data_IF_520940962044
#
_entry.id   IF_520940962044
#
_cell.length_a   1.000
_cell.length_b   1.000
_cell.length_c   1.000
_cell.angle_alpha   90.00
_cell.angle_beta   90.00
_cell.angle_gamma   90.00
#
_symmetry.space_group_name_H-M   'P 1'
#
loop_
_entity.id
_entity.type
_entity.pdbx_description
1 polymer ?
#
# COMPACT_ATOMS: atom_id res chain seq x y z
N UNK A 1 11.48 -12.23 1.33
CA UNK A 1 10.18 -13.43 0.50
C UNK A 1 9.30 -13.65 1.21
N UNK A 2 7.88 -14.02 0.72
CA UNK A 2 6.67 -14.35 0.86
C UNK A 2 6.27 -15.69 0.68
N UNK A 3 5.86 -16.23 2.36
CA UNK A 3 5.50 -17.64 2.03
C UNK A 3 4.39 -17.73 1.19
N UNK A 4 4.26 -18.73 -0.06
CA UNK A 4 3.47 -18.66 -0.75
C UNK A 4 1.76 -19.32 0.26
N UNK A 5 1.69 -19.96 1.09
CA UNK A 5 0.37 -20.36 1.75
C UNK A 5 0.31 -19.11 2.45
N UNK A 6 0.59 -18.15 2.76
CA UNK A 6 0.72 -16.54 3.49
C UNK A 6 -0.13 -15.48 2.37
N UNK A 7 0.35 -15.89 1.28
CA UNK A 7 0.41 -15.08 -0.52
C UNK A 7 -1.19 -15.90 -1.13
N UNK A 8 -1.44 -16.67 -0.74
CA UNK A 8 -2.63 -17.13 -0.85
C UNK A 8 -3.95 -17.18 -0.21
N UNK A 9 -3.73 -17.12 1.18
CA UNK A 9 -4.25 -16.20 2.18
C UNK A 9 -5.12 -14.86 2.06
N UNK A 10 -3.46 -14.36 1.98
CA UNK A 10 -4.10 -12.42 1.78
C UNK A 10 -4.86 -12.64 0.33
N UNK A 11 -4.69 -13.40 -0.58
CA UNK A 11 -5.25 -13.23 -2.18
C UNK A 11 -7.00 -13.42 -1.72
N UNK A 12 -7.56 -14.83 -0.81
CA UNK A 12 -8.71 -15.24 -0.79
C UNK A 12 -9.66 -13.93 0.48
N UNK A 13 -8.59 -13.64 1.43
CA UNK A 13 -9.20 -12.76 2.60
C UNK A 13 -9.31 -11.14 2.18
N UNK A 14 -8.14 -10.95 1.07
CA UNK A 14 -8.37 -9.11 1.32
C UNK A 14 -7.74 -8.41 -0.23
N UNK A 15 -7.43 -9.62 -1.03
CA UNK A 15 -7.98 -9.33 -2.36
C UNK A 15 -8.24 -8.30 -3.03
N UNK A 16 -9.55 -8.05 -2.48
CA UNK A 16 -10.34 -6.79 -3.20
C UNK A 16 -10.10 -5.65 -2.08
N UNK A 17 -9.28 -5.57 -1.23
CA UNK A 17 -9.14 -4.68 -0.28
C UNK A 17 -7.84 -4.05 -0.04
N UNK A 18 -6.82 -5.22 -0.43
CA UNK A 18 -5.43 -5.09 -0.24
C UNK A 18 -4.68 -4.97 -1.52
N UNK A 19 -3.16 -4.51 -1.42
CA UNK A 19 -2.54 -4.56 -2.38
C UNK A 19 -0.89 -4.77 -1.99
N UNK A 20 -0.23 -4.98 -3.41
CA UNK A 20 1.37 -4.90 -3.18
C UNK A 20 2.21 -3.95 -3.46
N UNK A 21 3.09 -3.11 -3.03
CA UNK A 21 4.07 -2.27 -3.93
C UNK A 21 4.97 -2.72 -4.81
N UNK A 22 3.95 -3.50 -6.11
CA UNK A 22 4.95 -3.66 -7.15
C UNK A 22 3.81 -3.28 -7.99
N UNK A 23 4.28 -2.84 -9.21
CA UNK A 23 3.69 -1.85 -10.64
C UNK A 23 4.48 -2.50 -12.12
N UNK A 24 4.05 -2.71 -13.19
CA UNK A 24 4.24 -3.01 -14.18
C UNK A 24 5.56 -1.91 -15.10
N UNK A 25 6.28 -2.18 -15.14
CA UNK A 25 7.35 -0.97 -16.12
C UNK A 25 6.59 0.11 -16.52
N UNK A 26 7.10 1.05 -16.42
CA UNK A 26 6.20 2.45 -17.49
C UNK A 26 7.07 2.25 -18.40
N UNK A 27 6.54 1.92 -19.52
CA UNK A 27 6.34 2.51 -20.53
C UNK A 27 6.70 3.50 -21.43
N UNK A 28 5.94 4.54 -20.76
CA UNK A 28 6.15 6.32 -21.17
C UNK A 28 7.06 6.96 -20.06
N UNK A 29 8.27 7.50 -20.26
CA UNK A 29 9.32 8.12 -19.61
C UNK A 29 8.65 9.67 -19.09
N UNK A 30 8.00 10.49 -19.97
CA UNK A 30 7.38 11.14 -20.17
C UNK A 30 5.85 11.31 -19.27
N UNK A 31 5.34 9.93 -19.26
CA UNK A 31 3.91 9.96 -18.52
C UNK A 31 4.09 9.60 -17.42
N UNK A 32 4.20 9.91 -16.37
CA UNK A 32 4.12 9.88 -15.06
C UNK A 32 3.46 8.25 -14.21
N UNK A 33 1.99 8.15 -15.27
CA UNK A 33 1.00 7.92 -14.98
C UNK A 33 0.64 6.66 -15.79
N UNK A 34 1.80 6.65 -16.55
CA UNK A 34 1.98 4.83 -17.38
C UNK A 34 1.84 3.72 -16.67
N UNK A 35 1.14 2.82 -16.97
CA UNK A 35 0.99 1.49 -16.85
C UNK A 35 0.53 1.27 -15.04
N UNK A 36 -0.43 2.33 -14.80
CA UNK A 36 -0.37 2.09 -13.08
C UNK A 36 -1.57 1.67 -12.54
N UNK A 37 -2.57 1.12 -13.77
CA UNK A 37 -3.64 0.27 -13.64
C UNK A 37 -3.08 -0.85 -14.44
N UNK A 38 -2.48 -1.46 -14.80
CA UNK A 38 -1.51 -2.67 -15.34
C UNK A 38 -1.52 -3.71 -14.40
N UNK A 39 -2.34 -4.95 -14.03
CA UNK A 39 -1.87 -5.36 -13.20
C UNK A 39 -1.34 -6.81 -13.56
N UNK A 40 -0.53 -7.01 -14.83
CA UNK A 40 0.33 -8.11 -15.08
C UNK A 40 1.05 -8.82 -14.18
N UNK A 41 1.91 -7.50 -13.48
CA UNK A 41 2.77 -8.01 -12.28
C UNK A 41 2.12 -9.37 -11.63
N UNK A 42 0.45 -9.59 -11.78
CA UNK A 42 -0.10 -10.40 -10.85
C UNK A 42 0.06 -12.18 -11.17
N UNK A 43 0.00 -12.35 -12.44
CA UNK A 43 0.26 -13.71 -13.64
C UNK A 43 1.41 -14.19 -13.15
N UNK A 44 2.35 -14.22 -12.83
CA UNK A 44 3.73 -14.72 -12.03
C UNK A 44 3.66 -14.62 -11.17
N UNK A 45 2.81 -15.69 -10.25
CA UNK A 45 2.57 -15.76 -8.86
C UNK A 45 4.05 -16.24 -8.03
N UNK A 46 4.86 -16.88 -8.72
CA UNK A 46 6.14 -17.54 -7.71
C UNK A 46 6.98 -16.56 -7.87
N UNK A 47 6.89 -16.20 -9.13
CA UNK A 47 8.05 -14.35 -9.15
C UNK A 47 7.52 -13.71 -8.27
N UNK A 48 6.32 -13.58 -8.43
CA UNK A 48 5.56 -12.60 -7.39
C UNK A 48 6.33 -12.53 -5.86
N UNK A 49 6.10 -13.73 -4.99
CA UNK A 49 6.34 -13.93 -3.95
C UNK A 49 7.89 -13.92 -3.54
N UNK A 50 8.75 -14.33 -5.13
CA UNK A 50 9.83 -14.13 -4.46
C UNK A 50 10.33 -12.05 -4.24
N UNK A 51 9.58 -11.47 -4.89
CA UNK A 51 9.90 -9.90 -4.05
C UNK A 51 8.55 -9.12 -3.53
N UNK A 52 7.84 -9.78 -3.02
CA UNK A 52 6.86 -9.76 -1.93
C UNK A 52 7.46 -9.27 -0.78
N UNK A 53 7.63 -7.88 0.49
CA UNK A 53 8.11 -7.31 1.43
C UNK A 53 6.90 -7.50 2.52
N UNK A 54 6.62 -8.24 3.72
CA UNK A 54 5.75 -8.21 4.34
C UNK A 54 6.00 -7.69 5.72
N UNK A 55 7.48 -7.46 5.85
CA UNK A 55 7.77 -5.96 6.83
C UNK A 55 7.52 -4.99 6.83
N UNK A 56 6.93 -4.22 5.92
CA UNK A 56 6.46 -2.87 5.54
C UNK A 56 4.94 -3.16 5.22
N UNK A 57 4.14 -2.54 5.56
CA UNK A 57 2.71 -2.24 5.63
C UNK A 57 2.23 -1.01 5.33
N UNK A 58 2.11 -0.02 4.06
CA UNK A 58 1.75 1.14 3.51
C UNK A 58 0.01 1.09 4.13
N UNK A 59 -0.80 1.85 4.75
CA UNK A 59 -1.62 2.54 5.16
C UNK A 59 -2.72 3.46 5.15
N UNK A 60 -3.36 3.49 3.68
CA UNK A 60 -4.10 4.40 3.33
C UNK A 60 -6.04 4.39 4.33
N UNK A 61 -6.37 5.83 4.16
CA UNK A 61 -7.28 5.84 5.33
C UNK A 61 -8.54 5.00 4.70
N UNK A 62 -8.57 5.14 3.30
CA UNK A 62 -10.22 4.03 3.06
C UNK A 62 -10.04 4.16 1.47
N UNK A 63 -10.34 2.88 0.99
CA UNK A 63 -11.14 2.50 -0.14
C UNK A 63 -11.76 4.10 -0.78
N UNK A 64 -11.25 4.64 -1.77
CA UNK A 64 -12.39 5.35 -2.45
C UNK A 64 -13.32 4.95 -3.49
N UNK A 65 -13.80 5.42 -3.93
CA UNK A 65 -14.98 5.00 -4.94
C UNK A 65 -14.69 4.73 -6.13
N UNK A 66 -13.44 5.41 -6.29
CA UNK A 66 -12.69 5.68 -7.78
C UNK A 66 -12.59 4.33 -8.51
N UNK A 67 -12.51 2.85 -8.11
CA UNK A 67 -11.48 1.76 -8.56
C UNK A 67 -12.67 1.29 -9.55
N UNK A 68 -13.63 1.08 -9.70
CA UNK A 68 -14.45 0.32 -10.37
C UNK A 68 -14.47 1.45 -11.92
N UNK A 69 -14.17 2.42 -12.09
CA UNK A 69 -14.17 3.04 -13.38
C UNK A 69 -12.83 2.77 -14.13
N UNK A 70 -11.58 2.07 -13.27
CA UNK A 70 -10.27 2.22 -13.83
C UNK A 70 -9.94 0.68 -13.61
N UNK A 71 -10.26 -0.27 -13.19
CA UNK A 71 -9.88 -1.25 -13.18
C UNK A 71 -10.52 -2.63 -13.22
N UNK A 72 -10.45 -3.89 -13.69
CA UNK A 72 -11.05 -4.88 -13.55
C UNK A 72 -11.56 -5.16 -11.63
N UNK A 73 -12.99 -4.63 -11.50
CA UNK A 73 -13.54 -5.40 -10.17
C UNK A 73 -12.84 -6.81 -9.62
N UNK A 74 -12.95 -8.25 -10.82
CA UNK A 74 -12.35 -8.81 -10.31
C UNK A 74 -10.99 -9.69 -10.24
N UNK A 75 -10.23 -8.63 -10.39
CA UNK A 75 -8.60 -9.01 -10.48
C UNK A 75 -8.51 -8.40 -9.02
N UNK A 76 -7.68 -9.24 -8.40
CA UNK A 76 -6.94 -9.05 -7.04
C UNK A 76 -5.74 -7.87 -7.28
N UNK A 77 -6.17 -7.40 -5.65
CA UNK A 77 -4.45 -6.30 -5.56
C UNK A 77 -4.74 -4.74 -6.46
N UNK A 78 -6.15 -4.80 -6.54
CA UNK A 78 -6.21 -3.26 -7.36
C UNK A 78 -6.29 -2.31 -7.31
N UNK A 79 -6.27 -2.37 -5.05
CA UNK A 79 -5.77 -0.79 -4.43
C UNK A 79 -4.41 -0.04 -4.79
N UNK A 80 -4.41 0.94 -4.67
CA UNK A 80 -3.44 1.62 -5.05
C UNK A 80 -2.93 0.89 -6.53
N UNK A 81 -3.49 0.50 -7.44
CA UNK A 81 -3.31 0.62 -8.71
C UNK A 81 -4.48 1.03 -9.99
N UNK A 82 -4.33 2.60 -9.81
CA UNK A 82 -5.55 3.30 -10.70
C UNK A 82 -5.13 3.84 -11.69
N UNK A 83 -5.65 2.95 -12.84
CA UNK A 83 -5.48 3.71 -14.44
C UNK A 83 -6.26 5.03 -14.48
N UNK A 84 -6.37 5.62 -13.38
CA UNK A 84 -7.24 7.47 -13.25
C UNK A 84 -6.12 7.89 -13.89
N UNK A 85 -6.48 8.86 -14.67
CA UNK A 85 -5.30 10.35 -15.22
C UNK A 85 -5.03 11.50 -14.48
N UNK A 86 -5.75 11.32 -13.22
CA UNK A 86 -6.29 12.42 -12.43
C UNK A 86 -5.48 11.84 -11.03
N UNK A 87 -5.41 10.37 -10.44
CA UNK A 87 -4.75 9.62 -10.20
C UNK A 87 -3.16 9.97 -9.55
N UNK A 88 -2.83 9.86 -8.11
CA UNK A 88 -1.29 10.21 -7.54
C UNK A 88 -0.42 9.21 -7.42
N UNK A 89 -1.15 7.87 -7.46
CA UNK A 89 -0.38 6.78 -6.73
C UNK A 89 1.25 6.58 -7.26
N UNK A 90 1.13 6.83 -8.82
CA UNK A 90 2.17 6.98 -9.60
C UNK A 90 3.55 7.63 -8.39
N UNK A 91 2.93 9.04 -7.71
CA UNK A 91 4.58 8.81 -6.37
C UNK A 91 4.66 8.13 -6.03
N UNK A 92 3.86 7.14 -5.54
CA UNK A 92 3.98 5.34 -4.36
C UNK A 92 4.65 4.81 -5.40
N UNK A 93 5.02 4.83 -6.54
CA UNK A 93 5.49 3.48 -7.51
C UNK A 93 6.85 4.60 -7.56
N UNK A 94 7.12 5.95 -8.18
CA UNK A 94 8.40 6.50 -7.89
C UNK A 94 9.38 6.12 -7.09
N UNK A 95 8.92 6.69 -5.49
CA UNK A 95 9.17 6.84 -4.25
C UNK A 95 9.89 5.39 -3.92
N UNK A 96 8.72 4.15 -4.13
CA UNK A 96 8.91 2.82 -3.61
C UNK A 96 10.37 2.27 -4.59
N UNK A 97 10.31 2.49 -5.69
CA UNK A 97 10.91 2.07 -7.37
C UNK A 97 12.14 2.15 -6.49
N UNK A 98 12.97 0.71 -6.68
CA UNK A 98 14.85 0.40 -6.44
C UNK A 98 14.90 0.68 -4.81
N UNK A 99 14.08 0.61 -4.00
CA UNK A 99 14.18 0.49 -2.84
C UNK A 99 14.01 -0.77 -1.89
N UNK A 100 14.04 -1.09 -0.66
CA UNK A 100 13.65 -2.29 0.11
C UNK A 100 12.21 -2.21 0.22
N UNK A 101 11.51 -1.11 0.30
CA UNK A 101 9.68 -1.39 0.52
C UNK A 101 9.40 -1.64 -0.85
N UNK A 102 9.90 -2.13 -2.09
CA UNK A 102 9.06 -2.54 -3.37
C UNK A 102 8.83 -3.65 -2.54
N UNK A 103 7.57 -3.96 -3.44
CA UNK A 103 7.03 -5.56 -2.88
C UNK A 103 6.43 -5.27 -1.40
N UNK A 104 6.15 -3.93 -1.01
CA UNK A 104 5.34 -4.06 0.60
C UNK A 104 4.26 -3.90 0.73
N UNK A 105 3.33 -4.81 1.61
CA UNK A 105 1.76 -4.55 1.50
C UNK A 105 1.33 -3.08 1.97
N UNK A 106 0.16 -3.00 1.22
CA UNK A 106 -0.47 -1.95 1.19
C UNK A 106 -2.03 -2.06 1.42
N UNK A 107 -2.52 -1.51 2.50
CA UNK A 107 -4.04 -1.55 2.44
C UNK A 107 -4.43 -0.39 2.87
N UNK A 108 -5.63 -0.18 3.07
CA UNK A 108 -6.33 0.97 3.86
C UNK A 108 -6.98 0.53 5.42
N UNK A 109 -7.28 1.43 6.26
CA UNK A 109 -7.29 1.42 7.72
C UNK A 109 -9.13 0.64 7.67
N UNK A 110 -10.02 1.61 7.00
CA UNK A 110 -11.11 1.98 7.31
C UNK A 110 -11.58 1.00 5.86
N UNK A 111 -11.85 0.01 6.71
CA UNK A 111 -12.68 -0.73 4.76
C UNK A 111 -14.76 -0.87 5.05
N UNK A 112 -15.40 -0.85 3.95
CA UNK A 112 -16.63 -0.54 3.39
C UNK A 112 -17.29 0.67 4.09
N UNK A 113 -16.40 1.93 3.76
CA UNK A 113 -16.78 2.88 3.77
C UNK A 113 -16.41 3.37 2.44
N UNK A 114 -16.71 3.66 1.32
CA UNK A 114 -16.66 4.18 -0.09
C UNK A 114 -16.89 5.78 -0.04
N UNK A 115 -15.66 6.59 0.31
CA UNK A 115 -15.68 7.97 0.82
C UNK A 115 -14.40 8.83 0.14
N UNK A 116 -14.20 9.30 -0.88
CA UNK A 116 -13.56 10.20 -1.43
C UNK A 116 -12.98 11.18 -0.45
N UNK A 117 -13.88 12.16 -0.05
CA UNK A 117 -13.51 13.36 1.33
C UNK A 117 -13.05 12.60 2.19
N UNK A 118 -11.77 12.53 3.10
CA UNK A 118 -11.37 11.73 3.95
C UNK A 118 -12.03 12.96 5.49
N UNK A 119 -11.86 14.09 5.08
CA UNK A 119 -12.88 14.84 6.27
C UNK A 119 -14.58 13.88 6.52
N UNK A 120 -15.09 13.89 5.55
CA UNK A 120 -16.71 13.24 6.43
C UNK A 120 -16.41 12.11 6.62
N UNK A 121 -15.23 11.05 6.22
CA UNK A 121 -14.41 9.92 6.66
C UNK A 121 -14.19 9.81 8.25
N UNK A 122 -13.27 11.15 8.96
CA UNK A 122 -13.01 11.24 9.87
C UNK A 122 -14.15 11.34 10.84
N UNK A 123 -15.00 12.51 10.22
CA UNK A 123 -16.34 12.81 10.92
C UNK A 123 -17.04 11.73 11.28
N UNK A 124 -17.08 10.75 10.45
CA UNK A 124 -17.89 9.52 10.28
C UNK A 124 -17.37 8.72 11.37
N UNK A 125 -16.25 8.97 11.80
CA UNK A 125 -15.16 7.96 13.03
C UNK A 125 -15.03 8.37 13.91
N UNK A 126 -15.55 9.81 13.66
CA UNK A 126 -15.42 10.00 15.60
C UNK A 126 -16.94 10.32 15.84
N UNK A 127 -17.74 10.00 15.33
CA UNK A 127 -19.39 9.90 15.76
C UNK A 127 -19.90 8.76 15.54
N UNK A 128 -19.13 7.43 15.26
CA UNK A 128 -19.30 6.10 15.36
C UNK A 128 -17.91 5.47 15.58
N UNK A 129 -17.36 5.14 16.79
CA UNK A 129 -16.72 4.60 17.37
C UNK A 129 -16.71 3.32 17.83
N UNK A 130 -17.89 2.34 17.01
CA UNK A 130 -17.90 1.04 17.23
C UNK A 130 -17.54 0.66 15.81
N UNK A 131 -17.68 1.57 15.19
CA UNK A 131 -16.78 1.45 13.14
C UNK A 131 -15.44 1.43 13.38
N UNK A 132 -15.05 2.33 14.23
CA UNK A 132 -13.88 2.46 13.89
C UNK A 132 -12.94 1.22 14.80
N UNK A 133 -13.71 1.06 16.10
CA UNK A 133 -13.24 -0.03 16.87
C UNK A 133 -13.16 -1.80 15.96
N UNK A 134 -13.99 -1.72 15.29
CA UNK A 134 -14.53 -3.10 14.03
C UNK A 134 -13.50 -2.72 13.04
N UNK A 135 -12.93 -1.82 12.49
CA UNK A 135 -12.13 -1.92 11.50
C UNK A 135 -10.31 -1.81 12.12
N UNK A 136 -10.10 -1.34 13.13
CA UNK A 136 -9.09 -1.48 14.11
C UNK A 136 -8.78 -2.76 14.05
N UNK A 137 -9.69 -3.97 14.59
CA UNK A 137 -9.69 -5.46 14.68
C UNK A 137 -9.29 -5.85 13.39
N UNK A 138 -10.32 -5.52 12.46
CA UNK A 138 -9.94 -6.39 11.00
C UNK A 138 -8.72 -5.84 10.62
N UNK A 139 -8.25 -4.55 10.86
CA UNK A 139 -7.27 -4.35 10.41
C UNK A 139 -5.84 -5.38 11.15
N UNK A 140 -5.77 -5.01 12.27
CA UNK A 140 -4.75 -6.03 12.88
C UNK A 140 -5.11 -7.41 13.00
N UNK A 141 -6.30 -7.92 12.28
CA UNK A 141 -6.44 -9.49 11.89
C UNK A 141 -5.75 -9.33 10.53
N UNK A 142 -5.83 -8.67 10.04
CA UNK A 142 -5.72 -8.29 8.31
C UNK A 142 -3.69 -8.72 8.43
N UNK A 143 -2.87 -7.74 9.31
CA UNK A 143 -1.65 -7.44 9.34
C UNK A 143 -1.06 -8.67 9.97
N UNK A 144 -1.71 -9.39 11.01
CA UNK A 144 -1.68 -10.51 11.42
C UNK A 144 -1.20 -12.06 10.66
N UNK A 145 -2.23 -11.83 9.39
CA UNK A 145 -1.75 -12.80 8.76
C UNK A 145 -0.72 -12.90 7.91
N UNK A 146 0.16 -11.66 7.74
CA UNK A 146 1.96 -11.81 7.26
C UNK A 146 2.82 -12.18 7.75
N UNK A 147 2.64 -12.55 9.18
CA UNK A 147 3.36 -12.86 9.87
C UNK A 147 4.82 -11.87 10.78
N UNK A 148 5.00 -11.82 11.83
CA UNK A 148 6.09 -11.30 11.78
C UNK A 148 5.10 -9.93 12.82
N UNK A 149 6.06 -8.29 12.92
CA UNK A 149 5.97 -7.22 13.00
C UNK A 149 6.03 -5.95 11.99
N UNK A 150 5.38 -5.96 10.85
CA UNK A 150 5.12 -5.25 10.19
C UNK A 150 5.43 -3.83 10.64
N UNK A 151 6.61 -2.82 10.31
CA UNK A 151 6.67 -1.14 9.84
C UNK A 151 5.38 -0.59 9.82
N UNK A 152 4.59 -0.39 10.59
CA UNK A 152 3.24 0.06 9.68
C UNK A 152 3.38 1.44 9.39
N UNK A 153 3.25 2.38 7.97
CA UNK A 153 3.99 3.26 7.44
C UNK A 153 2.34 4.10 6.92
N UNK A 154 1.85 4.88 7.91
CA UNK A 154 0.71 5.70 7.58
C UNK A 154 0.22 6.81 6.88
N UNK A 155 -0.01 6.89 5.60
CA UNK A 155 -0.14 7.49 4.39
C UNK A 155 -1.50 8.96 4.84
N UNK A 156 -0.61 9.90 5.40
CA UNK A 156 -1.16 10.99 5.24
C UNK A 156 -1.55 11.42 6.98
N UNK A 157 -1.71 12.27 8.07
CA UNK A 157 -1.79 12.37 9.32
C UNK A 157 -2.82 11.78 9.98
N UNK A 158 -4.22 11.62 8.76
CA UNK A 158 -5.63 10.73 10.03
C UNK A 158 -5.04 9.25 10.04
N UNK A 159 -4.67 9.10 9.05
CA UNK A 159 -4.62 7.19 9.33
C UNK A 159 -3.08 7.44 10.70
N UNK A 160 -2.24 8.24 10.65
CA UNK A 160 -1.15 8.13 11.73
C UNK A 160 -1.81 8.60 13.06
N UNK A 161 -2.97 9.14 13.12
CA UNK A 161 -3.41 9.55 14.71
C UNK A 161 -4.44 8.09 14.59
N UNK A 162 -4.95 7.77 13.74
CA UNK A 162 -5.84 6.58 13.79
C UNK A 162 -4.82 5.06 14.89
N UNK A 163 -3.54 5.12 14.12
CA UNK A 163 -2.70 3.86 14.23
C UNK A 163 -1.58 4.43 15.72
N UNK A 164 -1.90 5.35 15.96
CA UNK A 164 -0.73 5.90 17.21
C UNK A 164 -1.06 4.94 18.44
N UNK A 165 -2.41 4.15 18.82
CA UNK A 165 -2.63 3.72 19.92
C UNK A 165 -1.78 1.95 19.96
N UNK A 166 -1.73 1.81 19.20
CA UNK A 166 -0.95 0.57 18.72
C UNK A 166 0.51 0.79 18.84
N UNK A 167 1.23 1.90 18.54
CA UNK A 167 2.50 2.50 18.81
C UNK A 167 2.43 2.62 19.93
N UNK A 168 1.84 2.98 21.26
CA UNK A 168 1.98 3.70 22.36
C UNK A 168 1.93 2.02 23.42
N UNK A 169 1.07 0.76 22.81
CA UNK A 169 0.52 -0.48 23.00
C UNK A 169 2.07 -1.04 22.94
N UNK A 170 2.77 -0.53 22.26
CA UNK A 170 4.35 -1.24 21.46
C UNK A 170 3.99 -2.79 21.03
N UNK A 171 3.05 -2.51 20.44
CA UNK A 171 2.39 -3.58 19.23
C UNK A 171 3.09 -3.09 18.06
N UNK A 172 3.24 -2.12 17.08
CA UNK A 172 4.13 -1.84 16.10
C UNK A 172 4.93 -0.85 16.16
N UNK A 173 5.60 -0.36 15.30
CA UNK A 173 6.39 0.87 14.98
C UNK A 173 5.76 1.24 13.79
N UNK A 174 4.94 2.64 14.40
CA UNK A 174 4.35 3.55 13.46
C UNK A 174 5.04 4.88 12.56
N UNK A 175 5.04 4.90 11.48
CA UNK A 175 5.82 6.04 10.70
C UNK A 175 4.56 6.88 9.51
N UNK A 176 4.77 8.08 10.10
CA UNK A 176 4.07 9.00 9.21
C UNK A 176 4.43 9.05 7.62
N UNK A 177 3.89 9.27 6.66
CA UNK A 177 4.24 10.03 5.20
C UNK A 177 3.32 10.91 5.15
N UNK A 178 3.29 12.34 4.82
CA UNK A 178 2.16 12.24 3.86
C UNK A 178 1.61 11.82 2.50
N UNK A 179 0.04 11.89 2.54
CA UNK A 179 -0.45 11.23 1.85
C UNK A 179 0.23 11.56 -0.06
N UNK A 180 0.36 10.97 -1.06
CA UNK A 180 0.99 10.89 -2.00
C UNK A 180 -0.17 11.89 -3.12
N UNK A 181 -1.10 11.74 -2.13
CA UNK A 181 -2.16 12.65 -3.21
C UNK A 181 -1.71 14.13 -2.50
N UNK A 182 -0.51 14.38 -1.91
CA UNK A 182 -0.27 16.19 -1.20
C UNK A 182 0.00 16.71 -2.48
N UNK A 183 0.10 18.12 -2.35
CA UNK A 183 0.57 18.89 -3.29
C UNK A 183 2.50 19.06 -3.71
N UNK A 184 3.38 17.91 -2.95
CA UNK A 184 4.36 17.80 -3.16
C UNK A 184 4.83 16.90 -4.60
N UNK A 185 5.54 17.70 -5.23
CA UNK A 185 6.23 16.54 -6.62
C UNK A 185 6.47 15.02 -6.08
N UNK A 186 7.04 14.63 -7.35
CA UNK A 186 7.28 13.16 -6.71
C UNK A 186 8.57 12.70 -6.44
N UNK A 187 9.66 13.72 -6.77
CA UNK A 187 10.77 13.82 -6.42
C UNK A 187 11.04 14.19 -4.26
N UNK A 188 10.43 15.24 -4.51
CA UNK A 188 10.06 15.83 -2.86
C UNK A 188 9.39 14.41 -2.18
N UNK A 189 8.43 13.74 -2.64
CA UNK A 189 7.67 12.41 -1.78
C UNK A 189 8.37 11.70 -1.74
N UNK A 190 9.64 11.09 -2.86
CA UNK A 190 10.54 10.42 -2.49
C UNK A 190 11.35 10.73 -1.45
N UNK A 191 11.84 11.85 -1.74
CA UNK A 191 12.93 12.28 -0.36
C UNK A 191 12.04 12.36 0.66
N UNK A 192 10.97 12.55 1.28
CA UNK A 192 10.38 12.03 2.08
C UNK A 192 10.14 10.86 2.83
N UNK A 193 9.99 9.57 2.15
CA UNK A 193 9.82 8.22 2.23
C UNK A 193 11.82 8.15 2.68
N UNK A 194 12.20 8.25 2.01
CA UNK A 194 13.80 7.92 2.52
C UNK A 194 14.10 8.25 3.39
N UNK A 195 13.64 9.44 3.68
CA UNK A 195 14.08 10.38 5.13
C UNK A 195 12.83 9.35 6.31
N UNK A 196 12.31 9.39 6.00
CA UNK A 196 11.22 8.67 7.22
C UNK A 196 11.17 7.46 7.69
N UNK A 197 11.72 6.52 6.49
CA UNK A 197 11.82 4.83 6.77
C UNK A 197 13.13 4.44 6.02
N UNK A 198 13.83 5.45 5.58
CA UNK A 198 15.00 4.51 4.87
C UNK A 198 16.10 4.02 5.71
N UNK A 199 16.30 4.34 7.33
CA UNK A 199 16.83 3.85 8.27
C UNK A 199 16.25 2.56 8.71
N UNK A 200 15.09 1.68 8.26
CA UNK A 200 14.68 0.63 8.25
C UNK A 200 15.08 -0.12 7.38
N UNK A 201 15.94 0.02 6.23
CA UNK A 201 16.16 -0.67 5.36
C UNK A 201 17.88 -1.50 5.86
N UNK A 202 17.42 -2.78 6.05
CA UNK A 202 18.41 -3.83 6.09
C UNK A 202 19.18 -3.83 5.19
N UNK A 203 20.61 -3.55 5.08
CA UNK A 203 21.69 -3.15 4.36
C UNK A 203 21.41 -4.64 3.49
N UNK A 204 20.66 -5.88 3.93
CA UNK A 204 21.40 -7.06 3.02
C UNK A 204 20.12 -7.77 2.47
N UNK A 205 19.66 -6.83 1.94
CA UNK A 205 18.20 -7.11 0.44
C UNK A 205 18.02 -6.23 -0.28
N UNK A 206 18.97 -5.50 -1.24
CA UNK A 206 18.32 -4.90 -2.40
C UNK A 206 18.13 -6.28 -3.68
N UNK A 207 17.52 -6.55 -3.70
CA UNK A 207 17.08 -7.79 -4.63
C UNK A 207 17.50 -7.16 -6.25
N UNK A 208 17.97 -7.39 -6.54
CA UNK A 208 18.94 -6.94 -7.49
C UNK A 208 17.23 -7.63 -8.97
N UNK A 209 16.09 -6.58 -9.22
CA UNK A 209 15.57 -7.02 -10.16
C UNK A 209 16.02 -7.35 -11.57
N UNK A 210 15.77 -8.65 -11.74
CA UNK A 210 16.29 -9.72 -12.67
C UNK A 210 15.25 -9.57 -14.04
N UNK A 211 16.16 -8.60 -14.95
CA UNK A 211 15.77 -7.99 -16.36
C UNK A 211 14.18 -9.49 -16.57
N UNK A 212 13.10 -8.88 -16.45
CA UNK A 212 11.74 -10.13 -17.11
C UNK A 212 12.55 -9.81 -18.48
N UNK A 213 12.96 -11.39 -18.79
CA UNK A 213 12.95 -11.16 -20.93
C UNK A 213 11.69 -10.92 -20.99
N UNK A 214 11.55 -10.00 -21.83
CA UNK A 214 9.87 -10.49 -22.82
C UNK A 214 10.33 -11.57 -23.59
N UNK A 215 9.82 -12.57 -23.57
CA UNK A 215 8.99 -12.94 -25.18
C UNK A 215 8.31 -12.59 -25.65
#
# INVERSE_FOLDING_TARGET
>A
MLDRKIYNLMKRKYGDVGSWAVWCPQTDKNAPKSNMGNMDWTKDEDGLCSVLNPEFVFVGLNLSDSHGKYSDANTPWVNFHSGNPHGNSFKLRFALKDTSFWGAYMTDLIKGVKETDSKKVVSKLKKDSALLERNMKEFEREISHLGGKPVLVALGKAVGKFLKPLELEGKYVVKELPHYSSRINKEQYRAEVLKTIGKYINKTSVPTVGRMRGK
#
